data_IF_498589895765
#
_entry.id   IF_498589895765
#
_cell.length_a   1.000
_cell.length_b   1.000
_cell.length_c   1.000
_cell.angle_alpha   90.00
_cell.angle_beta   90.00
_cell.angle_gamma   90.00
#
_symmetry.space_group_name_H-M   'P 1'
#
loop_
_entity.id
_entity.type
_entity.pdbx_description
1 polymer ?
#
# COMPACT_ATOMS: atom_id res chain seq x y z
N UNK A 1 29.02 -46.70 43.66
CA UNK A 1 28.91 -47.50 42.69
C UNK A 1 27.56 -47.29 42.33
N UNK A 2 26.80 -47.46 41.10
CA UNK A 2 26.13 -48.03 40.18
C UNK A 2 25.88 -47.21 39.07
N UNK A 3 25.95 -48.14 37.98
CA UNK A 3 26.54 -47.59 37.01
C UNK A 3 24.95 -47.79 35.98
N UNK A 4 24.86 -46.51 35.01
CA UNK A 4 23.45 -46.35 34.21
C UNK A 4 24.19 -46.21 32.88
N UNK A 5 23.86 -47.12 32.07
CA UNK A 5 24.17 -47.37 30.72
C UNK A 5 23.46 -46.33 30.09
N UNK A 6 24.51 -45.93 28.73
CA UNK A 6 24.16 -45.34 27.68
C UNK A 6 23.21 -45.79 26.65
N UNK A 7 22.40 -45.30 26.19
CA UNK A 7 21.92 -46.00 24.77
C UNK A 7 21.70 -44.53 23.57
N UNK A 8 22.35 -44.26 22.42
CA UNK A 8 22.42 -43.95 21.51
C UNK A 8 21.30 -44.25 20.92
N UNK A 9 20.69 -43.46 20.10
CA UNK A 9 19.81 -43.09 18.90
C UNK A 9 19.77 -41.71 17.78
N UNK A 10 20.38 -41.64 16.55
CA UNK A 10 19.73 -40.51 15.58
C UNK A 10 18.78 -40.51 15.49
N UNK A 11 17.85 -38.96 15.11
CA UNK A 11 16.21 -38.74 14.98
C UNK A 11 16.03 -39.16 13.42
N UNK A 12 15.11 -39.91 12.98
CA UNK A 12 14.78 -40.35 11.63
C UNK A 12 14.29 -39.53 10.89
N UNK A 13 14.52 -39.01 9.27
CA UNK A 13 13.84 -38.17 8.63
C UNK A 13 12.56 -38.15 7.96
N UNK A 14 11.50 -37.86 8.09
CA UNK A 14 10.01 -37.50 7.65
C UNK A 14 10.60 -37.41 5.99
N UNK A 15 10.03 -38.01 5.00
CA UNK A 15 10.03 -37.90 3.74
C UNK A 15 8.51 -37.02 3.72
N UNK A 16 8.43 -36.24 3.10
CA UNK A 16 7.29 -35.60 1.83
C UNK A 16 6.51 -36.02 0.94
N UNK A 17 5.21 -35.93 1.06
CA UNK A 17 4.83 -37.04 0.11
C UNK A 17 4.80 -36.38 -1.45
N UNK A 18 5.31 -36.60 -2.33
CA UNK A 18 5.41 -35.47 -4.11
C UNK A 18 3.73 -35.59 -4.14
N UNK A 19 3.36 -34.10 -4.78
CA UNK A 19 2.46 -33.63 -5.50
C UNK A 19 2.11 -34.10 -7.31
N UNK A 20 1.31 -35.15 -7.47
CA UNK A 20 0.94 -35.30 -8.69
C UNK A 20 0.80 -34.08 -9.73
N UNK A 21 1.70 -33.78 -10.99
CA UNK A 21 1.50 -33.11 -11.57
C UNK A 21 0.35 -33.59 -13.33
N UNK A 22 -1.17 -32.88 -13.15
CA UNK A 22 -2.14 -33.31 -13.53
C UNK A 22 -2.42 -31.97 -15.08
N UNK A 23 -2.08 -32.97 -16.28
CA UNK A 23 -2.09 -31.83 -17.83
C UNK A 23 -3.71 -31.40 -18.11
N UNK A 24 -3.04 -30.27 -18.81
CA UNK A 24 -4.48 -29.96 -19.40
C UNK A 24 -5.32 -30.78 -20.29
N UNK A 25 -5.86 -30.66 -20.49
CA UNK A 25 -6.76 -30.64 -22.05
C UNK A 25 -8.15 -29.62 -22.25
N UNK A 26 -8.66 -29.26 -23.31
CA UNK A 26 -9.00 -27.85 -23.96
C UNK A 26 -10.23 -27.74 -24.08
N UNK A 27 -10.51 -26.61 -24.51
CA UNK A 27 -11.93 -25.94 -24.74
C UNK A 27 -13.03 -26.74 -25.52
N UNK A 28 -14.23 -26.33 -25.20
CA UNK A 28 -15.08 -26.92 -25.43
C UNK A 28 -16.03 -25.63 -25.54
N UNK A 29 -16.58 -25.87 -27.31
CA UNK A 29 -17.46 -24.47 -27.87
C UNK A 29 -18.79 -24.66 -27.55
N UNK A 30 -19.29 -23.47 -26.85
CA UNK A 30 -20.92 -22.79 -26.67
C UNK A 30 -21.59 -23.42 -27.89
N UNK A 31 -22.73 -23.93 -27.66
CA UNK A 31 -23.67 -24.04 -28.11
C UNK A 31 -25.32 -23.70 -27.53
N UNK A 32 -26.12 -23.12 -28.32
CA UNK A 32 -27.00 -22.34 -27.81
C UNK A 32 -28.72 -23.47 -27.23
N UNK A 33 -29.19 -22.62 -26.27
CA UNK A 33 -30.40 -23.53 -25.88
C UNK A 33 -32.04 -24.44 -26.70
N UNK A 34 -31.94 -25.63 -25.88
CA UNK A 34 -32.63 -26.34 -26.17
C UNK A 34 -33.94 -26.29 -24.96
N UNK A 35 -34.85 -26.64 -25.32
CA UNK A 35 -36.81 -25.98 -24.57
C UNK A 35 -37.22 -26.75 -23.44
N UNK A 36 -37.99 -26.07 -22.79
CA UNK A 36 -38.62 -27.11 -21.33
C UNK A 36 -39.70 -27.34 -21.99
N UNK A 37 -39.77 -28.61 -21.33
CA UNK A 37 -41.16 -29.33 -21.36
C UNK A 37 -41.57 -29.29 -19.61
N UNK A 38 -42.82 -29.13 -19.13
CA UNK A 38 -43.51 -29.05 -18.13
C UNK A 38 -43.88 -30.40 -17.77
N UNK A 39 -43.75 -30.87 -16.67
CA UNK A 39 -44.85 -32.03 -15.98
C UNK A 39 -43.71 -33.21 -15.17
N UNK A 40 -44.18 -33.10 -14.16
CA UNK A 40 -44.02 -34.08 -12.55
C UNK A 40 -43.38 -33.27 -11.49
N UNK A 41 -44.71 -33.38 -10.64
CA UNK A 41 -44.59 -33.23 -8.99
C UNK A 41 -44.45 -34.30 -7.98
N UNK A 42 -42.92 -34.45 -7.83
CA UNK A 42 -42.48 -35.72 -7.20
C UNK A 42 -42.00 -35.20 -6.16
N UNK A 43 -42.34 -34.89 -4.69
CA UNK A 43 -41.61 -34.47 -3.92
C UNK A 43 -39.89 -35.51 -3.57
N UNK A 44 -39.19 -34.91 -3.12
CA UNK A 44 -37.44 -35.63 -3.36
C UNK A 44 -36.81 -34.80 -2.01
N UNK A 45 -36.63 -35.45 -0.88
CA UNK A 45 -35.78 -35.08 0.07
C UNK A 45 -34.98 -35.09 0.27
N UNK A 46 -34.22 -35.22 -0.99
CA UNK A 46 -32.72 -34.92 -1.46
C UNK A 46 -32.36 -33.71 -2.32
N UNK A 47 -32.92 -33.21 -2.72
CA UNK A 47 -32.69 -31.36 -3.15
C UNK A 47 -30.94 -31.38 -2.56
N UNK A 48 -29.83 -31.42 -4.24
CA UNK A 48 -28.85 -30.90 -3.65
C UNK A 48 -28.58 -29.49 -3.52
N UNK A 49 -28.22 -29.15 -2.35
CA UNK A 49 -28.13 -27.53 -1.90
C UNK A 49 -27.96 -26.67 -3.21
N UNK A 50 -28.79 -25.67 -2.61
CA UNK A 50 -28.56 -24.78 -4.35
C UNK A 50 -27.59 -24.41 -4.77
N UNK A 51 -27.24 -24.27 -6.47
CA UNK A 51 -26.01 -23.87 -6.58
C UNK A 51 -25.26 -22.76 -5.71
N UNK A 52 -24.40 -22.69 -5.35
CA UNK A 52 -22.94 -21.97 -4.63
C UNK A 52 -23.74 -20.64 -5.28
N UNK A 53 -23.73 -19.64 -4.74
CA UNK A 53 -24.25 -18.53 -5.71
C UNK A 53 -22.96 -18.55 -5.58
N UNK A 54 -22.58 -18.29 -7.25
CA UNK A 54 -21.41 -18.30 -8.05
C UNK A 54 -21.07 -16.58 -7.80
N UNK A 55 -19.64 -16.78 -6.93
CA UNK A 55 -19.39 -15.38 -6.38
C UNK A 55 -18.98 -14.70 -7.86
N UNK A 56 -20.13 -13.67 -7.87
CA UNK A 56 -20.39 -12.96 -9.25
C UNK A 56 -18.48 -12.46 -9.01
N UNK A 57 -18.04 -12.56 -10.08
CA UNK A 57 -16.42 -11.93 -10.35
C UNK A 57 -16.72 -10.73 -10.66
N UNK A 58 -16.76 -9.43 -9.63
CA UNK A 58 -16.18 -8.34 -10.30
C UNK A 58 -15.28 -8.24 -10.56
N UNK A 59 -15.42 -7.78 -11.79
CA UNK A 59 -14.62 -6.93 -12.97
C UNK A 59 -13.78 -5.89 -12.67
N UNK A 60 -12.36 -5.73 -12.38
CA UNK A 60 -11.63 -4.85 -11.99
C UNK A 60 -11.20 -4.07 -13.64
N UNK A 61 -11.90 -3.06 -13.84
CA UNK A 61 -10.95 -1.87 -14.86
C UNK A 61 -10.00 -1.34 -14.61
N UNK A 62 -8.65 -1.70 -15.29
CA UNK A 62 -7.67 -0.11 -14.82
C UNK A 62 -8.09 1.24 -15.24
N UNK A 63 -7.42 1.72 -14.69
CA UNK A 63 -7.61 3.49 -14.21
C UNK A 63 -7.91 4.45 -16.13
N UNK A 64 -6.64 3.37 -16.41
CA UNK A 64 -6.31 3.95 -18.04
C UNK A 64 -7.52 3.58 -19.03
N UNK A 65 -8.40 2.63 -18.43
CA UNK A 65 -9.47 1.99 -19.27
C UNK A 65 -11.24 2.78 -18.78
N UNK A 66 -10.94 3.46 -17.75
CA UNK A 66 -12.22 3.77 -17.50
C UNK A 66 -12.51 5.13 -18.50
N UNK A 67 -13.97 4.99 -18.41
CA UNK A 67 -14.65 6.55 -19.31
C UNK A 67 -15.05 7.09 -18.19
N UNK A 68 -15.08 8.65 -19.28
CA UNK A 68 -15.79 9.27 -18.39
C UNK A 68 -17.48 9.30 -17.98
N UNK A 69 -18.07 9.93 -16.90
CA UNK A 69 -19.45 9.71 -16.55
C UNK A 69 -20.12 10.98 -17.66
N UNK A 70 -21.58 9.98 -18.38
CA UNK A 70 -22.31 11.19 -19.50
C UNK A 70 -22.77 12.09 -18.78
N UNK A 71 -23.51 12.05 -17.52
CA UNK A 71 -24.17 12.87 -16.89
C UNK A 71 -23.36 12.63 -15.22
N UNK A 72 -22.45 13.36 -15.03
CA UNK A 72 -21.98 13.63 -13.63
C UNK A 72 -22.19 14.54 -12.62
N UNK A 73 -23.59 15.39 -13.18
CA UNK A 73 -24.28 16.40 -12.14
C UNK A 73 -25.49 15.58 -11.49
N UNK A 74 -26.07 14.62 -12.34
CA UNK A 74 -26.78 13.81 -11.52
C UNK A 74 -26.06 12.67 -11.02
N UNK A 75 -24.60 12.22 -11.59
CA UNK A 75 -24.25 11.32 -10.59
C UNK A 75 -23.63 11.43 -9.34
N UNK A 76 -22.93 12.79 -9.07
CA UNK A 76 -22.61 13.62 -7.59
C UNK A 76 -23.60 13.39 -6.73
N UNK A 77 -24.78 14.12 -7.19
CA UNK A 77 -25.97 14.25 -5.99
C UNK A 77 -26.63 12.94 -5.46
N UNK A 78 -26.22 11.62 -6.13
CA UNK A 78 -26.75 10.79 -5.55
C UNK A 78 -25.36 10.09 -4.83
N UNK A 79 -24.32 10.30 -5.40
CA UNK A 79 -22.86 9.13 -4.81
C UNK A 79 -23.29 9.14 -3.46
N UNK A 80 -22.56 10.12 -2.69
CA UNK A 80 -22.91 9.51 -1.25
C UNK A 80 -23.91 8.14 -0.33
N UNK A 81 -25.34 8.75 -1.08
CA UNK A 81 -26.56 7.94 -0.85
C UNK A 81 -25.91 5.82 -1.45
N UNK A 82 -25.68 6.27 -2.03
CA UNK A 82 -25.06 4.70 -3.03
C UNK A 82 -23.59 4.44 -2.13
N UNK A 83 -22.95 5.08 -2.36
CA UNK A 83 -21.91 4.53 -1.48
C UNK A 83 -21.79 3.97 -0.12
N UNK A 84 -23.11 4.31 0.58
CA UNK A 84 -23.96 3.99 2.32
C UNK A 84 -24.91 3.02 2.35
N UNK A 85 -24.61 2.40 0.67
CA UNK A 85 -25.67 1.10 0.89
C UNK A 85 -25.25 -0.17 1.27
N UNK A 86 -26.39 -0.86 1.74
CA UNK A 86 -25.74 -1.89 2.62
C UNK A 86 -25.27 -2.53 1.48
N UNK A 87 -26.07 -2.84 0.03
CA UNK A 87 -25.77 -4.01 -0.68
C UNK A 87 -24.56 -3.33 -0.97
N UNK A 88 -23.53 -4.63 -0.94
CA UNK A 88 -21.77 -4.39 -1.06
C UNK A 88 -21.79 -4.21 -2.64
N UNK A 89 -22.48 -4.87 -3.78
CA UNK A 89 -22.48 -4.45 -5.03
C UNK A 89 -22.63 -3.13 -5.59
N UNK A 90 -23.60 -2.75 -4.52
CA UNK A 90 -23.59 -1.12 -5.27
C UNK A 90 -22.70 -0.28 -4.34
N UNK A 91 -22.43 -0.37 -3.49
CA UNK A 91 -21.10 0.28 -2.94
C UNK A 91 -20.21 0.12 -3.97
N UNK A 92 -19.78 -1.55 -4.63
CA UNK A 92 -18.19 -1.37 -5.82
C UNK A 92 -18.79 -0.37 -6.90
N UNK A 93 -20.24 -0.45 -7.04
CA UNK A 93 -20.62 0.32 -8.49
C UNK A 93 -20.30 1.28 -8.15
N UNK A 94 -20.42 2.15 -7.19
CA UNK A 94 -20.27 3.65 -6.67
C UNK A 94 -18.98 4.03 -6.11
N UNK A 95 -18.13 3.04 -5.94
CA UNK A 95 -16.97 3.38 -5.84
C UNK A 95 -15.77 2.99 -7.44
N UNK A 96 -16.85 2.99 -7.96
CA UNK A 96 -15.86 2.82 -9.20
C UNK A 96 -16.74 4.25 -10.48
N UNK A 97 -18.04 4.81 -10.24
CA UNK A 97 -18.38 5.77 -10.38
C UNK A 97 -17.27 7.38 -9.69
N UNK A 98 -16.65 7.01 -8.20
CA UNK A 98 -16.07 7.41 -7.31
C UNK A 98 -14.25 7.97 -8.36
N UNK A 99 -13.83 6.35 -9.16
CA UNK A 99 -12.96 6.68 -9.69
C UNK A 99 -12.82 7.87 -10.98
N UNK A 100 -14.28 7.15 -11.54
CA UNK A 100 -14.52 8.09 -12.74
C UNK A 100 -14.55 9.29 -12.65
N UNK A 101 -15.04 9.83 -11.59
CA UNK A 101 -15.47 11.46 -11.18
C UNK A 101 -14.12 11.76 -11.08
N UNK A 102 -12.83 11.02 -10.22
CA UNK A 102 -11.82 12.14 -10.01
C UNK A 102 -10.74 11.58 -11.26
N UNK A 103 -10.90 10.75 -12.16
CA UNK A 103 -10.16 10.72 -13.49
C UNK A 103 -10.66 11.92 -14.17
N UNK A 104 -12.04 11.62 -14.64
CA UNK A 104 -12.23 12.73 -15.56
C UNK A 104 -13.43 13.98 -15.22
N UNK A 105 -13.47 14.16 -14.10
CA UNK A 105 -14.55 15.48 -13.69
C UNK A 105 -14.07 15.54 -12.01
N UNK A 106 -13.19 15.80 -11.68
CA UNK A 106 -12.76 15.64 -10.37
C UNK A 106 -13.38 17.31 -9.46
N UNK A 107 -13.41 18.03 -10.08
CA UNK A 107 -14.01 19.24 -9.64
C UNK A 107 -15.67 19.27 -8.93
N UNK A 108 -16.49 18.30 -9.29
CA UNK A 108 -17.28 17.61 -8.74
C UNK A 108 -17.01 16.88 -7.34
N UNK A 109 -15.92 16.24 -7.43
CA UNK A 109 -15.93 15.17 -6.21
C UNK A 109 -15.21 15.87 -4.93
N UNK A 110 -14.22 17.45 -5.35
CA UNK A 110 -13.66 17.93 -4.55
C UNK A 110 -14.26 18.64 -3.65
N UNK A 111 -15.47 19.02 -3.28
CA UNK A 111 -16.88 19.62 -2.60
C UNK A 111 -17.05 18.29 -1.49
N UNK A 112 -16.90 17.34 -1.72
CA UNK A 112 -17.51 15.79 -0.84
C UNK A 112 -16.27 15.26 -0.57
N UNK A 113 -14.60 15.45 -1.11
CA UNK A 113 -13.36 14.71 -1.06
C UNK A 113 -13.90 13.92 0.23
N UNK A 114 -13.67 14.88 1.31
CA UNK A 114 -13.41 14.17 3.21
C UNK A 114 -14.52 13.24 3.43
N UNK A 115 -15.83 13.43 3.26
CA UNK A 115 -16.73 12.28 3.22
C UNK A 115 -16.22 10.77 2.08
N UNK A 116 -16.48 11.47 0.76
CA UNK A 116 -15.78 9.79 0.06
C UNK A 116 -14.49 9.28 0.75
N UNK A 117 -13.61 9.64 0.99
CA UNK A 117 -12.14 9.42 1.69
C UNK A 117 -12.96 8.61 3.35
N UNK A 118 -13.49 9.00 3.91
CA UNK A 118 -14.14 8.08 4.97
C UNK A 118 -15.15 7.34 4.57
N UNK A 119 -15.85 7.70 3.63
CA UNK A 119 -16.40 6.02 3.17
C UNK A 119 -15.57 4.77 2.29
N UNK A 120 -14.31 5.46 1.87
CA UNK A 120 -13.02 4.44 1.45
C UNK A 120 -13.25 3.89 2.63
N UNK A 121 -12.30 4.58 3.40
CA UNK A 121 -12.20 3.83 4.29
C UNK A 121 -12.94 2.86 5.44
N UNK A 122 -14.10 3.08 5.50
CA UNK A 122 -15.26 2.12 6.07
C UNK A 122 -15.05 0.50 4.87
N UNK A 123 -15.39 0.90 3.65
CA UNK A 123 -15.25 0.03 2.77
C UNK A 123 -13.79 -0.99 2.67
N UNK A 124 -13.06 -0.41 2.82
CA UNK A 124 -11.66 -1.05 3.09
C UNK A 124 -11.37 -1.71 4.20
N UNK A 125 -12.28 -1.51 5.20
CA UNK A 125 -12.76 -2.53 6.56
C UNK A 125 -13.30 -3.57 6.38
N UNK A 126 -14.40 -3.73 5.47
CA UNK A 126 -14.83 -4.59 4.93
C UNK A 126 -14.14 -6.22 4.74
N UNK A 127 -15.03 -7.69 5.38
CA UNK A 127 -14.12 -8.43 5.15
C UNK A 127 -14.55 -8.93 3.57
N UNK A 128 -15.13 -8.75 2.92
CA UNK A 128 -14.82 -8.62 1.29
C UNK A 128 -13.82 -8.09 0.54
N UNK A 129 -12.93 -8.97 -0.01
CA UNK A 129 -12.28 -8.21 -0.70
C UNK A 129 -11.99 -7.95 -1.72
N UNK A 130 -13.83 -8.35 -2.43
CA UNK A 130 -13.65 -7.18 -4.04
C UNK A 130 -14.33 -5.81 -3.80
N UNK A 131 -14.74 -5.55 -2.67
CA UNK A 131 -14.79 -4.86 -2.28
C UNK A 131 -13.67 -3.61 -1.61
N UNK A 132 -13.03 -4.43 -0.82
CA UNK A 132 -11.70 -3.62 -0.30
C UNK A 132 -10.77 -3.68 -1.45
N UNK A 133 -10.54 -4.26 -2.25
CA UNK A 133 -9.83 -3.57 -3.59
C UNK A 133 -10.31 -2.99 -4.42
N UNK A 134 -11.71 -2.72 -4.63
CA UNK A 134 -12.20 -2.05 -5.08
C UNK A 134 -12.48 -0.15 -4.64
N UNK A 135 -12.58 -0.35 -3.61
CA UNK A 135 -12.36 1.40 -2.69
C UNK A 135 -10.59 1.23 -2.40
N UNK A 136 -9.65 0.59 -2.58
CA UNK A 136 -8.20 0.54 -2.70
C UNK A 136 -8.24 1.51 -4.14
N UNK A 137 -8.67 0.70 -5.16
CA UNK A 137 -8.44 1.44 -6.52
C UNK A 137 -8.79 2.41 -6.16
N UNK A 138 -10.21 3.01 -6.06
CA UNK A 138 -10.82 4.71 -5.94
C UNK A 138 -9.77 5.12 -5.15
N UNK A 139 -8.96 4.83 -4.06
CA UNK A 139 -8.14 5.67 -3.28
C UNK A 139 -6.80 5.60 -4.11
N UNK A 140 -6.43 4.94 -5.03
CA UNK A 140 -5.23 5.55 -5.67
C UNK A 140 -5.69 6.42 -7.01
N UNK A 141 -6.96 6.38 -7.67
CA UNK A 141 -7.48 7.21 -8.15
C UNK A 141 -7.56 8.50 -7.64
N UNK A 142 -7.93 8.52 -6.69
CA UNK A 142 -8.26 10.19 -5.47
C UNK A 142 -6.65 10.27 -5.51
N UNK A 143 -5.49 9.80 -5.04
CA UNK A 143 -3.96 9.84 -4.86
C UNK A 143 -3.71 10.95 -6.11
N UNK A 144 -3.55 9.87 -7.78
CA UNK A 144 -3.30 10.60 -8.52
C UNK A 144 -4.29 12.25 -9.12
N UNK A 145 -5.50 12.19 -8.81
CA UNK A 145 -6.41 13.41 -9.23
C UNK A 145 -6.20 14.76 -8.35
N UNK A 146 -6.13 14.00 -7.41
CA UNK A 146 -6.04 15.24 -5.92
C UNK A 146 -5.01 15.26 -5.06
N UNK A 147 -3.77 14.24 -4.88
CA UNK A 147 -2.85 14.19 -4.64
C UNK A 147 -1.49 16.10 -4.13
N UNK A 148 -2.03 16.61 -4.76
CA UNK A 148 -0.91 18.04 -4.72
C UNK A 148 -1.57 19.29 -3.89
N UNK A 149 -3.12 18.60 -3.65
CA UNK A 149 -3.98 19.58 -2.82
C UNK A 149 -4.25 18.54 -1.54
N UNK A 150 -4.07 17.61 -1.33
CA UNK A 150 -4.90 16.35 -0.76
C UNK A 150 -4.62 17.27 0.43
N UNK A 151 -3.52 17.56 1.13
CA UNK A 151 -3.09 17.77 2.69
C UNK A 151 -3.18 19.31 2.38
N UNK A 152 -3.61 19.89 1.60
CA UNK A 152 -4.10 21.56 1.39
C UNK A 152 -5.37 21.96 1.84
N UNK A 153 -6.33 20.36 2.31
CA UNK A 153 -7.33 20.89 2.28
C UNK A 153 -8.13 20.85 3.96
N UNK A 154 -9.46 21.40 4.32
CA UNK A 154 -9.89 20.82 5.76
C UNK A 154 -9.54 19.61 6.08
N UNK A 155 -9.41 18.66 5.37
CA UNK A 155 -10.12 17.06 5.52
C UNK A 155 -8.73 16.60 6.20
N UNK A 156 -7.62 16.80 6.96
CA UNK A 156 -6.65 16.46 7.73
C UNK A 156 -6.95 15.22 7.97
N UNK A 157 -7.90 15.25 9.04
CA UNK A 157 -8.17 14.05 9.48
C UNK A 157 -9.03 12.51 8.87
N UNK A 158 -9.72 13.19 7.92
CA UNK A 158 -9.89 11.80 6.64
C UNK A 158 -8.29 11.25 6.26
N UNK A 159 -7.53 12.03 5.68
CA UNK A 159 -6.57 11.56 5.24
C UNK A 159 -5.52 10.68 6.44
N UNK A 160 -5.83 11.40 7.18
CA UNK A 160 -4.93 9.82 8.30
C UNK A 160 -5.68 9.05 8.68
N UNK A 161 -6.95 8.97 8.42
CA UNK A 161 -7.72 7.02 8.56
C UNK A 161 -7.45 6.84 7.42
N UNK A 162 -7.20 7.51 6.07
CA UNK A 162 -7.25 6.32 5.02
C UNK A 162 -5.86 6.32 4.75
N UNK A 163 -4.81 6.85 5.16
CA UNK A 163 -3.01 6.46 5.47
C UNK A 163 -3.09 5.18 6.49
N UNK A 164 -3.59 5.42 7.58
CA UNK A 164 -3.58 4.41 8.33
C UNK A 164 -4.32 2.74 8.12
N UNK A 165 -5.36 2.96 7.51
CA UNK A 165 -5.90 1.55 7.00
C UNK A 165 -5.29 1.37 5.67
N UNK A 166 -4.34 2.34 4.36
CA UNK A 166 -3.94 1.97 3.88
C UNK A 166 -2.80 0.62 3.71
N UNK A 167 -1.69 1.50 5.00
CA UNK A 167 -1.09 0.95 5.35
C UNK A 167 -1.22 -0.08 6.17
N UNK A 168 -2.24 -0.87 6.84
CA UNK A 168 -2.71 -2.15 7.64
C UNK A 168 -3.37 -2.93 6.11
N UNK A 169 -3.45 -2.25 4.98
CA UNK A 169 -4.07 -3.37 4.04
C UNK A 169 -3.07 -3.42 3.05
N UNK A 170 -1.74 -2.85 3.36
CA UNK A 170 -0.73 -3.14 2.50
C UNK A 170 0.13 -4.27 3.97
N UNK A 171 -0.33 -4.26 4.84
CA UNK A 171 0.57 -5.20 6.12
C UNK A 171 0.26 -6.34 6.27
N UNK A 172 -1.29 -6.89 5.39
CA UNK A 172 -1.48 -8.24 5.43
C UNK A 172 -0.75 -9.71 4.40
N UNK A 173 -1.16 -10.54 5.02
CA UNK A 173 -1.42 -11.27 3.83
C UNK A 173 -1.72 -12.33 2.87
N UNK A 174 -2.81 -11.24 2.56
CA UNK A 174 -3.87 -11.64 1.52
C UNK A 174 -3.13 -11.06 0.22
N UNK A 175 -2.37 -11.36 -0.69
CA UNK A 175 -1.74 -10.76 -1.54
C UNK A 175 -2.50 -9.90 -2.51
N UNK A 176 -3.64 -10.38 -3.27
CA UNK A 176 -4.75 -9.67 -3.77
C UNK A 176 -4.98 -8.46 -3.44
N UNK A 177 -5.20 -7.86 -1.82
CA UNK A 177 -5.44 -6.76 -1.79
C UNK A 177 -4.36 -6.05 -0.90
N UNK A 178 -2.96 -7.11 -0.41
CA UNK A 178 -1.84 -6.12 0.03
C UNK A 178 -1.10 -5.59 -1.56
N UNK A 179 -0.71 -6.38 -2.55
CA UNK A 179 -0.74 -5.74 -3.83
C UNK A 179 -1.09 -4.88 -4.11
N UNK A 180 -2.74 -4.28 -4.36
CA UNK A 180 -3.47 -2.87 -4.85
C UNK A 180 -3.06 -2.02 -3.48
N UNK A 181 -2.49 -2.34 -2.26
CA UNK A 181 -3.19 -1.53 -0.94
C UNK A 181 -1.52 -0.98 -1.46
N UNK A 182 -0.59 -1.45 -1.93
CA UNK A 182 0.87 -1.09 -2.12
C UNK A 182 1.31 -0.18 -2.93
N UNK A 183 0.45 -0.41 -4.31
CA UNK A 183 0.38 0.17 -5.15
C UNK A 183 -0.21 1.87 -5.55
N UNK A 184 -1.15 1.34 -4.26
CA UNK A 184 -1.78 2.84 -4.13
C UNK A 184 -1.31 3.67 -3.25
N UNK A 185 0.03 3.19 -1.90
CA UNK A 185 1.04 3.70 -1.35
C UNK A 185 2.12 4.31 -2.52
N UNK A 186 2.45 3.72 -3.32
CA UNK A 186 3.42 4.08 -4.22
C UNK A 186 2.39 5.09 -5.10
N UNK A 187 1.36 5.13 -5.62
CA UNK A 187 0.90 6.44 -6.02
C UNK A 187 0.67 7.82 -5.48
N UNK A 188 0.14 7.45 -3.73
CA UNK A 188 0.32 8.56 -2.77
C UNK A 188 1.62 9.22 -2.54
N UNK A 189 2.95 8.46 -2.97
CA UNK A 189 4.19 8.62 -2.37
C UNK A 189 4.89 9.68 -3.87
N UNK A 190 4.17 9.20 -4.65
CA UNK A 190 4.37 10.34 -6.04
C UNK A 190 3.53 11.01 -5.95
N UNK A 191 2.46 11.40 -5.98
CA UNK A 191 1.64 12.46 -6.10
C UNK A 191 1.07 13.50 -5.08
N UNK A 192 1.63 13.25 -3.31
CA UNK A 192 1.35 14.38 -3.06
C UNK A 192 2.70 15.00 -2.50
N UNK A 193 2.53 16.27 -2.27
CA UNK A 193 3.85 17.05 -1.73
C UNK A 193 4.29 16.27 -0.61
N UNK A 194 6.03 16.08 -1.15
CA UNK A 194 6.92 15.34 -0.46
C UNK A 194 6.60 15.86 1.26
N UNK A 195 7.18 16.89 1.30
CA UNK A 195 7.25 17.23 2.82
C UNK A 195 6.13 17.04 3.78
N UNK A 196 4.76 17.77 3.50
CA UNK A 196 3.47 17.59 4.17
C UNK A 196 3.53 15.68 4.28
N UNK A 197 3.67 14.71 3.37
CA UNK A 197 3.83 13.56 3.53
C UNK A 197 4.44 12.87 4.07
N UNK A 198 5.51 13.47 4.32
CA UNK A 198 6.82 12.79 4.94
C UNK A 198 6.46 12.64 6.41
N UNK A 199 6.07 14.49 6.61
CA UNK A 199 5.55 14.14 8.17
C UNK A 199 4.21 13.73 8.60
N UNK A 200 2.93 13.25 7.76
CA UNK A 200 1.82 12.63 8.36
C UNK A 200 2.80 10.69 8.54
N UNK A 201 3.57 10.40 7.44
CA UNK A 201 4.59 9.20 7.68
C UNK A 201 4.88 9.04 8.89
N UNK A 202 5.76 10.15 9.67
CA UNK A 202 7.06 9.52 10.68
C UNK A 202 6.64 8.86 11.88
N UNK A 203 4.88 9.27 12.05
CA UNK A 203 4.46 8.59 12.81
C UNK A 203 4.53 7.14 13.31
N UNK A 204 4.50 6.70 11.51
CA UNK A 204 3.89 4.92 11.23
C UNK A 204 5.50 4.32 11.66
N UNK A 205 6.68 4.96 11.37
CA UNK A 205 7.95 4.12 11.56
C UNK A 205 8.37 3.41 13.27
N UNK A 206 7.50 4.18 14.03
CA UNK A 206 7.41 3.74 15.04
C UNK A 206 6.59 2.83 16.02
N UNK A 207 5.23 2.45 14.99
CA UNK A 207 4.09 1.45 14.64
C UNK A 207 5.11 0.23 15.49
N UNK A 208 3.67 -0.54 16.47
CA UNK A 208 3.75 -1.54 17.44
C UNK A 208 4.02 -2.57 16.25
N UNK A 209 3.08 -2.43 15.08
CA UNK A 209 2.90 -3.52 14.47
C UNK A 209 4.31 -3.50 13.20
N UNK A 210 5.37 -4.33 13.11
CA UNK A 210 6.47 -4.38 12.39
C UNK A 210 5.95 -4.15 10.71
N UNK A 211 5.30 -4.95 9.79
CA UNK A 211 4.83 -4.77 8.72
C UNK A 211 4.53 -3.36 8.52
N UNK A 212 3.78 -2.88 9.42
CA UNK A 212 3.00 -1.65 9.01
C UNK A 212 4.10 -0.53 9.16
N UNK A 213 5.71 -0.45 10.02
CA UNK A 213 7.05 0.05 10.23
C UNK A 213 7.56 -0.39 8.59
N UNK A 214 7.65 -1.25 8.08
CA UNK A 214 8.21 -1.70 7.18
C UNK A 214 7.59 -0.40 5.81
N UNK A 215 6.30 -0.86 5.50
CA UNK A 215 5.23 -0.36 4.68
C UNK A 215 5.07 1.22 4.64
N UNK A 216 5.49 1.97 6.10
CA UNK A 216 5.77 3.58 6.19
C UNK A 216 7.02 3.71 5.51
N UNK A 217 7.93 2.97 6.45
CA UNK A 217 9.14 3.11 5.66
C UNK A 217 9.58 2.77 3.71
N UNK A 218 8.77 2.37 3.41
CA UNK A 218 9.28 1.88 1.74
C UNK A 218 8.25 3.83 1.63
N UNK A 219 7.13 3.70 1.90
CA UNK A 219 6.37 5.03 1.33
C UNK A 219 7.34 6.22 1.69
N UNK A 220 7.86 6.43 2.94
CA UNK A 220 8.95 7.56 3.67
C UNK A 220 10.40 7.14 2.15
N UNK A 221 11.22 6.35 2.30
CA UNK A 221 11.67 5.99 0.96
C UNK A 221 11.61 6.96 -0.23
N UNK A 222 10.43 6.25 -0.92
CA UNK A 222 10.15 6.87 -2.37
C UNK A 222 9.72 8.22 -2.30
N UNK A 223 9.22 9.17 -0.89
CA UNK A 223 8.98 10.36 -0.83
C UNK A 223 10.23 11.00 -0.55
N UNK A 224 11.13 10.86 0.00
CA UNK A 224 12.33 11.46 -0.22
C UNK A 224 13.33 11.10 -1.35
N UNK A 225 13.44 10.28 -1.78
CA UNK A 225 13.58 9.84 -3.15
C UNK A 225 13.48 11.33 -4.19
N UNK A 226 12.05 11.97 -4.47
CA UNK A 226 11.88 13.11 -4.83
C UNK A 226 12.10 14.49 -4.35
N UNK A 227 13.00 14.14 -3.09
CA UNK A 227 13.15 15.70 -2.51
C UNK A 227 14.48 16.06 -2.77
N UNK A 228 14.33 17.40 -3.34
CA UNK A 228 15.32 18.21 -3.16
C UNK A 228 16.04 18.70 -1.82
N UNK A 229 17.36 18.70 -1.59
CA UNK A 229 18.00 19.24 -0.06
C UNK A 229 17.43 20.08 0.48
N UNK A 230 17.01 20.95 -0.30
CA UNK A 230 16.43 22.56 0.94
C UNK A 230 15.13 21.47 1.33
N UNK A 231 14.31 20.51 0.57
CA UNK A 231 12.88 20.19 1.01
C UNK A 231 13.31 19.26 2.14
N UNK A 232 14.37 18.55 2.19
CA UNK A 232 14.73 17.76 3.14
C UNK A 232 15.41 18.59 4.53
N UNK A 233 16.31 19.02 4.31
CA UNK A 233 16.38 20.39 5.51
C UNK A 233 15.06 21.02 5.97
N UNK A 234 13.99 21.82 4.94
CA UNK A 234 12.82 21.63 5.53
C UNK A 234 12.11 20.98 6.25
N UNK A 235 12.24 19.50 6.58
CA UNK A 235 12.08 18.35 7.16
C UNK A 235 12.84 18.77 8.08
N UNK A 236 14.34 19.09 8.29
CA UNK A 236 15.08 18.33 9.34
C UNK A 236 16.23 17.10 8.71
N UNK A 237 17.42 16.94 8.34
CA UNK A 237 18.41 16.22 7.81
C UNK A 237 18.43 15.35 9.26
N UNK A 238 18.77 16.15 10.21
CA UNK A 238 19.41 15.12 11.83
C UNK A 238 18.12 14.43 11.79
N UNK A 239 16.80 14.37 11.92
CA UNK A 239 15.66 13.67 12.34
C UNK A 239 15.61 12.87 11.23
N UNK A 240 15.75 13.09 9.94
CA UNK A 240 15.20 12.21 8.80
C UNK A 240 16.99 10.96 9.04
N UNK A 241 18.35 11.81 9.00
CA UNK A 241 19.21 10.86 9.44
C UNK A 241 18.76 9.48 10.83
N UNK A 242 18.29 10.21 11.76
CA UNK A 242 18.11 9.34 12.88
C UNK A 242 16.97 8.35 12.86
N UNK A 243 15.96 8.74 12.12
CA UNK A 243 14.64 8.05 11.54
C UNK A 243 15.50 6.76 10.79
N UNK A 244 15.76 7.23 9.91
CA UNK A 244 16.57 6.34 9.42
C UNK A 244 17.40 4.97 9.68
N UNK A 245 18.27 5.54 10.71
CA UNK A 245 19.17 5.04 12.05
C UNK A 245 18.26 3.51 12.29
N UNK A 246 17.35 4.21 13.11
CA UNK A 246 16.52 3.24 13.74
C UNK A 246 15.85 2.40 13.13
N UNK A 247 15.44 2.73 11.73
CA UNK A 247 15.04 1.76 10.45
C UNK A 247 15.98 0.68 10.20
N UNK A 248 16.95 0.85 9.95
CA UNK A 248 18.49 0.27 9.90
C UNK A 248 18.27 -1.44 11.02
N UNK A 249 17.51 -0.76 12.28
CA UNK A 249 17.76 -2.27 13.24
C UNK A 249 16.46 -2.79 13.16
N UNK A 250 15.29 -2.24 12.11
CA UNK A 250 13.87 -2.86 12.47
C UNK A 250 14.15 -4.26 11.94
N UNK A 251 13.13 -5.24 12.36
CA UNK A 251 13.14 -6.48 12.46
C UNK A 251 12.82 -7.15 11.09
N UNK A 252 12.11 -6.20 10.57
CA UNK A 252 11.83 -6.61 9.21
C UNK A 252 13.09 -6.07 8.12
N UNK A 253 13.42 -6.64 7.05
CA UNK A 253 14.57 -6.71 5.92
C UNK A 253 13.58 -5.55 4.75
N UNK A 254 12.70 -5.28 4.33
CA UNK A 254 12.12 -4.51 4.11
C UNK A 254 11.91 -3.02 4.48
N UNK A 255 11.92 -2.91 5.92
CA UNK A 255 12.30 -1.50 6.48
C UNK A 255 13.66 -1.42 6.17
N UNK A 256 14.95 -2.38 6.57
CA UNK A 256 15.97 -1.76 6.58
C UNK A 256 16.35 -1.11 5.48
N UNK A 257 16.07 -2.15 3.93
CA UNK A 257 16.04 -1.74 2.61
C UNK A 257 15.69 -0.30 2.44
N UNK A 258 14.83 0.23 2.55
CA UNK A 258 13.73 1.41 2.51
C UNK A 258 15.18 2.75 3.73
N UNK A 259 15.26 2.11 4.52
CA UNK A 259 16.42 3.05 5.15
C UNK A 259 17.32 3.14 5.13
N UNK A 260 18.33 1.86 4.02
CA UNK A 260 19.99 2.46 3.07
C UNK A 260 19.31 3.80 2.17
N UNK A 261 17.87 3.09 1.54
CA UNK A 261 17.43 4.51 0.13
C UNK A 261 17.33 5.35 0.79
N UNK A 262 16.74 5.30 1.71
CA UNK A 262 16.49 6.91 2.66
C UNK A 262 17.98 7.50 2.76
N UNK A 263 18.67 7.10 3.45
CA UNK A 263 20.40 6.95 3.65
C UNK A 263 20.77 8.11 2.75
N UNK A 264 20.86 7.00 1.53
CA UNK A 264 21.68 7.16 0.00
C UNK A 264 21.09 8.47 -0.83
N UNK A 265 19.96 8.78 -0.64
CA UNK A 265 19.08 9.96 -0.90
C UNK A 265 19.60 11.42 0.07
N UNK A 266 20.26 10.90 1.36
CA UNK A 266 20.29 11.71 1.75
C UNK A 266 21.68 12.49 1.63
N UNK A 267 22.77 11.32 1.15
CA UNK A 267 23.87 11.68 0.76
C UNK A 267 24.21 12.11 -0.41
N UNK A 268 23.07 11.55 -1.29
CA UNK A 268 23.71 12.25 -2.45
C UNK A 268 22.98 13.72 -2.80
N UNK A 269 22.07 14.33 -1.55
CA UNK A 269 21.96 15.49 -1.18
C UNK A 269 22.63 16.31 -0.82
N UNK A 270 23.54 15.82 -0.24
CA UNK A 270 24.99 16.27 0.80
C UNK A 270 26.20 16.71 -0.66
N UNK A 271 26.52 15.53 -1.32
CA UNK A 271 27.28 15.53 -1.93
C UNK A 271 26.99 16.53 -3.28
N UNK A 272 25.89 16.41 -3.83
CA UNK A 272 25.38 17.97 -5.00
C UNK A 272 25.82 18.93 -4.48
N UNK A 273 25.57 19.69 -2.77
CA UNK A 273 25.52 20.46 -2.25
C UNK A 273 27.08 21.13 -2.36
N UNK A 274 27.88 20.06 -2.08
CA UNK A 274 29.38 20.18 -1.72
C UNK A 274 29.94 20.62 -3.49
N UNK A 275 29.56 20.01 -4.55
CA UNK A 275 29.95 20.27 -5.65
C UNK A 275 30.12 21.71 -5.97
N UNK A 276 28.25 22.28 -5.56
CA UNK A 276 27.98 23.72 -6.22
C UNK A 276 29.08 24.72 -4.64
N UNK A 277 29.70 24.12 -3.86
CA UNK A 277 30.57 25.33 -2.75
C UNK A 277 31.85 25.12 -3.51
N UNK A 278 32.11 25.83 -4.68
CA UNK A 278 33.26 25.74 -4.90
C UNK A 278 34.13 26.23 -4.19
N UNK A 279 34.99 25.66 -3.40
CA UNK A 279 36.18 25.77 -2.30
C UNK A 279 36.61 25.52 -0.91
N UNK A 280 35.18 24.85 -0.78
CA UNK A 280 35.51 23.45 0.91
C UNK A 280 36.68 22.95 0.26
N UNK A 281 37.33 22.68 1.15
CA UNK A 281 38.77 21.84 1.50
C UNK A 281 38.45 20.63 2.11
N UNK A 282 37.37 20.43 2.96
CA UNK A 282 37.00 18.95 3.44
C UNK A 282 36.37 18.27 2.47
N UNK A 283 36.95 17.17 2.29
CA UNK A 283 36.64 15.70 1.57
C UNK A 283 34.83 15.39 1.82
N UNK A 284 33.96 15.38 0.79
CA UNK A 284 32.09 14.78 1.15
C UNK A 284 32.65 13.93 1.70
N UNK A 285 33.57 13.10 1.85
CA UNK A 285 33.15 11.88 2.61
C UNK A 285 33.28 12.39 4.17
N UNK A 286 34.51 13.14 4.26
CA UNK A 286 34.65 13.42 5.87
C UNK A 286 33.20 14.07 6.50
N UNK A 287 33.04 14.89 5.36
CA UNK A 287 31.86 16.54 5.88
C UNK A 287 30.83 15.14 6.39
N UNK A 288 30.66 13.89 5.48
CA UNK A 288 29.25 13.08 6.06
C UNK A 288 29.52 12.45 6.73
N UNK A 289 30.92 11.64 7.35
CA UNK A 289 31.44 11.22 8.26
C UNK A 289 31.08 12.34 9.47
N UNK A 290 31.49 13.69 9.48
CA UNK A 290 31.31 14.53 10.80
C UNK A 290 29.42 14.46 11.11
N UNK A 291 28.84 14.70 9.68
CA UNK A 291 27.54 14.77 10.25
C UNK A 291 26.53 13.55 10.64
N UNK A 292 27.03 12.47 10.28
CA UNK A 292 26.82 10.88 11.00
C UNK A 292 27.23 10.97 12.25
N UNK A 293 28.44 11.52 12.74
CA UNK A 293 28.76 11.43 14.03
C UNK A 293 28.17 12.77 15.03
N UNK A 294 27.75 13.65 14.74
CA UNK A 294 27.42 14.49 15.01
C UNK A 294 25.77 14.74 15.53
N UNK A 295 25.18 13.55 14.74
CA UNK A 295 23.79 13.37 15.01
C UNK A 295 23.32 12.21 15.35
N UNK A 296 24.21 11.06 15.69
CA UNK A 296 23.41 9.67 15.65
C UNK A 296 24.51 9.26 16.88
N UNK A 297 24.63 8.22 17.92
CA UNK A 297 25.25 7.82 18.85
C UNK A 297 26.23 6.87 17.54
N UNK A 298 27.63 6.79 18.29
CA UNK A 298 28.84 6.28 17.72
C UNK A 298 28.42 4.81 16.94
N UNK A 299 28.16 3.95 17.42
CA UNK A 299 27.32 2.55 16.65
C UNK A 299 26.90 2.96 15.75
N UNK A 300 25.71 3.77 15.57
CA UNK A 300 24.74 4.04 14.48
C UNK A 300 25.87 5.05 13.34
N UNK A 301 26.08 5.77 14.04
CA UNK A 301 27.08 6.49 13.00
C UNK A 301 28.16 6.19 11.61
N UNK A 302 28.91 4.96 12.48
CA UNK A 302 29.41 4.26 12.07
C UNK A 302 29.04 3.30 10.88
N UNK A 303 27.71 2.64 11.12
CA UNK A 303 27.12 1.63 10.57
C UNK A 303 26.18 2.55 9.30
N UNK A 304 25.97 3.88 9.35
CA UNK A 304 24.92 4.69 8.57
C UNK A 304 26.39 4.94 7.79
N UNK A 305 27.50 5.44 7.92
CA UNK A 305 28.71 6.23 7.43
C UNK A 305 28.98 5.10 6.20
N UNK A 306 29.22 3.85 6.32
CA UNK A 306 29.36 2.41 5.55
C UNK A 306 28.71 2.15 4.57
N UNK A 307 27.23 2.89 5.01
CA UNK A 307 26.27 2.67 3.59
C UNK A 307 26.44 3.48 2.42
N UNK A 308 26.99 4.29 2.21
CA UNK A 308 27.16 5.04 1.23
C UNK A 308 28.85 4.98 0.39
N UNK A 309 29.62 4.05 1.38
CA UNK A 309 31.12 3.77 0.69
C UNK A 309 31.11 2.32 0.31
N UNK A 310 30.12 1.66 -0.24
CA UNK A 310 29.67 0.90 -0.83
C UNK A 310 29.48 0.82 -2.29
#
# INVERSE_FOLDING_TARGET
MALRSLDNALPATIERPKKITKVAAPAAKISAPAEVPRGSVMNDENAAPPPKVVEQCLEYTASEDLKALPDPETKIASLLEELESRDWLKVCAALNDVRRLALHHYSYLLPILGNVMLVIVKAMKNPRSALCKTSIMACTDIFHSFGNILLSTSEESAFDQLLLQLLLKASQDKRFVCEEAEKSLEKMAVSVPPLPLLKKLQSYVNHSNLRVRAKAAVAISKCVSKMGIEVMKAFGLAALLQMSAELLNDRLPEAREAARSIITSIHSGFARQNELKVGDETSDAESWQNFCSSNLPPISAQSVAKIVSQ
#
